data_IF_476087020189
#
_entry.id   IF_476087020189
#
_cell.length_a   1.000
_cell.length_b   1.000
_cell.length_c   1.000
_cell.angle_alpha   90.00
_cell.angle_beta   90.00
_cell.angle_gamma   90.00
#
_symmetry.space_group_name_H-M   'P 1'
#
loop_
_entity.id
_entity.type
_entity.pdbx_description
1 polymer ?
#
# COMPACT_ATOMS: atom_id res chain seq x y z
N UNK A 1 34.58 7.82 20.52
CA UNK A 1 33.23 7.10 20.95
C UNK A 1 32.91 8.63 19.30
N UNK A 2 32.38 8.40 18.63
CA UNK A 2 31.72 8.49 17.54
C UNK A 2 30.14 9.72 17.47
N UNK A 3 29.95 10.78 17.06
CA UNK A 3 28.96 11.70 17.39
C UNK A 3 27.93 11.35 16.08
N UNK A 4 26.76 11.87 16.45
CA UNK A 4 25.57 12.28 15.65
C UNK A 4 26.18 11.93 13.84
N UNK A 5 26.33 13.59 14.44
CA UNK A 5 26.95 14.25 12.90
C UNK A 5 28.04 13.63 12.28
N UNK A 6 28.68 13.01 13.14
CA UNK A 6 29.97 12.43 12.22
C UNK A 6 29.46 10.92 11.25
N UNK A 7 28.35 10.54 12.09
CA UNK A 7 28.36 9.24 11.27
C UNK A 7 27.20 10.13 10.30
N UNK A 8 26.25 10.60 10.05
CA UNK A 8 25.54 11.49 9.07
C UNK A 8 26.25 11.60 8.02
N UNK A 9 27.27 12.36 8.15
CA UNK A 9 28.60 12.89 7.19
C UNK A 9 29.55 12.66 6.87
N UNK A 10 29.92 11.19 7.48
CA UNK A 10 30.63 10.40 6.94
C UNK A 10 30.70 10.03 5.68
N UNK A 11 31.80 10.48 4.78
CA UNK A 11 32.21 10.12 3.39
C UNK A 11 32.71 9.06 2.78
N UNK A 12 32.17 8.33 1.91
CA UNK A 12 32.55 7.18 1.46
C UNK A 12 31.98 6.01 1.07
N UNK A 13 30.47 6.08 1.32
CA UNK A 13 29.12 5.44 0.74
C UNK A 13 28.15 5.82 0.07
N UNK A 14 27.55 5.00 -0.52
CA UNK A 14 26.51 5.74 -1.69
C UNK A 14 25.15 5.41 -1.70
N UNK A 15 25.45 5.82 0.01
CA UNK A 15 24.06 5.98 0.80
C UNK A 15 23.62 7.86 1.15
N UNK A 16 22.47 8.31 1.03
CA UNK A 16 22.16 9.49 0.93
C UNK A 16 22.11 10.04 3.09
N UNK A 17 22.49 11.27 2.35
CA UNK A 17 22.54 11.87 4.07
C UNK A 17 20.22 11.87 4.54
N UNK A 18 20.23 11.79 3.91
CA UNK A 18 18.37 12.13 3.96
C UNK A 18 18.75 9.87 4.82
N UNK A 19 18.92 9.04 3.88
CA UNK A 19 18.24 7.73 4.05
C UNK A 19 19.46 7.14 5.66
N UNK A 20 20.57 7.79 5.58
CA UNK A 20 21.26 7.27 7.30
C UNK A 20 20.26 8.43 7.88
N UNK A 21 19.76 9.22 7.72
CA UNK A 21 18.77 10.23 8.56
C UNK A 21 17.74 8.90 9.16
N UNK A 22 17.21 8.38 8.08
CA UNK A 22 16.12 7.59 8.94
C UNK A 22 16.61 6.07 9.14
N UNK A 23 17.70 5.48 9.01
CA UNK A 23 18.34 4.56 9.64
C UNK A 23 18.79 4.75 10.80
N UNK A 24 19.40 6.12 11.24
CA UNK A 24 19.73 6.59 12.71
C UNK A 24 18.91 6.36 13.23
N UNK A 25 17.98 7.43 13.08
CA UNK A 25 16.67 7.87 13.67
C UNK A 25 15.71 6.42 13.79
N UNK A 26 15.57 5.20 13.36
CA UNK A 26 15.07 4.27 13.46
C UNK A 26 16.25 3.45 14.47
N UNK A 27 17.18 3.36 14.32
CA UNK A 27 18.53 2.80 15.78
C UNK A 27 18.24 3.48 17.11
N UNK A 28 18.30 4.63 16.64
CA UNK A 28 18.11 5.21 18.28
C UNK A 28 16.81 5.69 18.95
N UNK A 29 15.73 4.96 18.31
CA UNK A 29 14.47 5.69 18.23
C UNK A 29 14.07 7.06 18.64
N UNK A 30 15.02 7.99 17.62
CA UNK A 30 14.56 9.34 17.41
C UNK A 30 13.75 10.37 16.74
N UNK A 31 12.82 10.85 16.91
CA UNK A 31 12.12 11.88 15.74
C UNK A 31 13.76 11.81 14.74
N UNK A 32 13.61 12.61 13.53
CA UNK A 32 14.48 12.94 12.89
C UNK A 32 14.82 14.52 13.25
N UNK A 33 13.85 15.40 13.50
CA UNK A 33 13.93 16.67 14.10
C UNK A 33 14.55 16.57 15.55
N UNK A 34 14.47 15.53 16.18
CA UNK A 34 15.41 15.20 17.60
C UNK A 34 17.07 14.95 17.04
N UNK A 35 17.01 14.29 16.02
CA UNK A 35 18.05 14.09 15.21
C UNK A 35 19.62 15.08 14.77
N UNK A 36 18.33 15.88 14.79
CA UNK A 36 19.05 17.37 13.83
C UNK A 36 19.20 18.26 15.08
N UNK A 37 18.78 17.94 16.39
CA UNK A 37 19.30 19.07 17.07
C UNK A 37 20.69 18.56 18.02
N UNK A 38 20.10 17.03 18.04
CA UNK A 38 21.73 16.11 18.89
C UNK A 38 22.54 16.20 18.06
N UNK A 39 23.07 16.73 17.14
CA UNK A 39 24.00 16.29 16.05
C UNK A 39 25.66 16.18 16.97
N UNK A 40 25.81 16.61 17.80
CA UNK A 40 26.94 16.48 18.65
C UNK A 40 26.75 15.79 20.00
N UNK A 41 25.49 15.08 20.01
CA UNK A 41 25.59 13.53 21.29
C UNK A 41 26.66 12.43 20.64
N UNK A 42 26.89 11.90 20.89
CA UNK A 42 27.81 10.31 21.14
C UNK A 42 26.70 9.49 20.98
N UNK A 43 26.93 8.24 20.05
CA UNK A 43 26.72 6.98 19.95
C UNK A 43 27.18 6.17 20.55
N UNK A 44 26.22 5.07 21.01
CA UNK A 44 27.19 3.87 21.78
C UNK A 44 27.43 2.85 20.52
N UNK A 45 28.25 1.99 21.14
CA UNK A 45 28.99 0.95 20.24
C UNK A 45 28.02 -0.08 19.50
N UNK A 46 27.35 -0.34 20.38
CA UNK A 46 26.09 -1.33 19.95
C UNK A 46 24.94 -0.35 19.11
N UNK A 47 24.61 0.78 18.77
CA UNK A 47 24.13 1.45 17.88
C UNK A 47 24.52 1.43 16.66
N UNK A 48 25.77 1.98 17.15
CA UNK A 48 26.78 2.28 15.68
C UNK A 48 26.69 0.68 14.88
N UNK A 49 27.29 -0.46 15.36
CA UNK A 49 26.95 -1.72 15.33
C UNK A 49 25.67 -1.95 14.46
N UNK A 50 24.61 -1.72 14.65
CA UNK A 50 23.15 -2.05 13.99
C UNK A 50 22.64 -1.09 13.40
N UNK A 51 23.33 0.17 13.40
CA UNK A 51 23.40 1.23 11.81
C UNK A 51 24.50 0.70 10.96
N UNK A 52 25.29 0.04 11.12
CA UNK A 52 26.08 -0.12 10.04
C UNK A 52 25.85 -1.53 9.40
N UNK A 53 24.84 -2.54 10.16
CA UNK A 53 24.39 -3.88 9.54
C UNK A 53 23.02 -3.42 8.80
N UNK A 54 22.69 -1.92 9.41
CA UNK A 54 21.18 -1.78 8.06
C UNK A 54 21.67 -0.89 7.12
N UNK A 55 22.90 0.25 6.96
CA UNK A 55 23.75 0.56 5.80
C UNK A 55 24.02 -0.67 5.02
N UNK A 56 24.72 -1.71 5.74
CA UNK A 56 25.01 -2.84 4.68
C UNK A 56 24.07 -3.19 3.94
N UNK A 57 22.87 -3.44 5.01
CA UNK A 57 21.69 -4.30 3.96
C UNK A 57 21.17 -3.17 2.83
N UNK A 58 21.18 -1.87 3.12
CA UNK A 58 20.69 -0.61 2.24
C UNK A 58 22.09 -0.67 1.14
N UNK A 59 23.03 -1.00 1.11
CA UNK A 59 23.91 -1.04 -0.01
C UNK A 59 23.67 -2.03 -0.65
N UNK A 60 22.70 -3.00 -0.48
CA UNK A 60 22.23 -4.01 -1.41
C UNK A 60 20.84 -4.00 -2.07
N UNK A 61 20.61 -2.66 -1.87
CA UNK A 61 19.06 -2.14 -1.73
C UNK A 61 17.73 -2.73 -1.63
N UNK A 62 18.64 -3.18 -0.33
CA UNK A 62 17.09 -3.67 0.59
C UNK A 62 16.62 -2.17 0.90
N UNK A 63 14.97 -1.91 0.51
CA UNK A 63 14.20 -1.08 0.85
C UNK A 63 13.90 -0.51 2.48
N UNK A 64 14.13 0.78 2.78
CA UNK A 64 14.30 1.40 3.86
C UNK A 64 12.88 1.08 4.72
N UNK A 65 11.71 1.12 4.30
CA UNK A 65 10.44 0.83 4.89
C UNK A 65 10.77 -1.06 5.09
N UNK A 66 11.28 -1.91 4.61
CA UNK A 66 11.73 -2.82 5.31
C UNK A 66 11.98 -2.81 6.36
N UNK A 67 13.96 -1.83 6.39
CA UNK A 67 14.66 -1.97 7.46
C UNK A 67 14.41 -1.50 8.62
N UNK A 68 13.61 -0.64 8.53
CA UNK A 68 12.53 0.22 9.57
C UNK A 68 11.50 -0.61 10.08
N UNK A 69 11.03 -1.60 9.29
CA UNK A 69 9.41 -1.98 8.93
C UNK A 69 8.27 -0.89 9.90
N UNK A 70 8.81 0.24 8.41
CA UNK A 70 7.78 1.62 8.79
C UNK A 70 7.56 2.14 7.75
N UNK A 71 6.29 2.82 6.82
CA UNK A 71 5.87 3.06 5.90
C UNK A 71 4.79 3.90 6.13
N UNK A 72 4.60 5.45 5.69
CA UNK A 72 3.96 6.52 6.03
C UNK A 72 2.96 6.04 4.75
N UNK A 73 1.70 6.43 5.23
CA UNK A 73 0.81 6.42 4.00
C UNK A 73 -0.29 6.61 4.90
N UNK A 74 -1.43 7.78 3.86
CA UNK A 74 -2.69 8.41 4.59
C UNK A 74 -1.99 9.38 6.26
N UNK A 75 -2.70 8.99 6.85
CA UNK A 75 -2.64 9.77 8.14
C UNK A 75 -2.04 9.32 9.33
N UNK A 76 -1.41 7.92 8.09
CA UNK A 76 -0.52 6.46 9.59
C UNK A 76 0.33 6.58 9.11
N UNK A 77 1.51 5.70 10.38
CA UNK A 77 2.80 5.03 10.13
C UNK A 77 1.91 3.25 10.08
N UNK A 78 2.09 2.90 8.81
CA UNK A 78 1.95 1.26 8.64
C UNK A 78 3.40 0.20 9.03
N UNK A 79 3.03 -0.90 9.88
CA UNK A 79 4.33 -2.00 9.58
C UNK A 79 4.53 -2.36 8.62
N UNK A 80 5.54 -2.65 7.90
CA UNK A 80 5.94 -3.32 6.68
C UNK A 80 6.76 -4.20 6.81
N UNK A 81 6.80 -5.38 6.16
CA UNK A 81 7.85 -6.32 6.46
C UNK A 81 8.08 -7.11 4.40
N UNK A 82 9.39 -7.99 4.38
CA UNK A 82 9.04 -8.70 2.99
C UNK A 82 7.97 -9.65 2.25
N UNK A 83 6.19 -9.41 3.09
CA UNK A 83 5.30 -9.95 3.00
C UNK A 83 4.44 -9.31 2.58
N UNK A 84 4.56 -8.17 1.90
CA UNK A 84 3.45 -7.01 1.83
C UNK A 84 4.17 -6.08 0.46
N UNK A 85 3.47 -5.71 -0.33
CA UNK A 85 3.88 -4.47 -0.78
C UNK A 85 4.05 -3.40 0.13
N UNK A 86 5.20 -2.72 -0.23
CA UNK A 86 5.41 -1.40 0.58
C UNK A 86 4.08 0.02 -0.36
N UNK A 87 3.26 0.17 0.86
CA UNK A 87 2.05 1.45 0.56
C UNK A 87 3.10 2.87 -0.12
N UNK A 88 2.26 2.92 -1.85
CA UNK A 88 2.31 3.68 -2.18
C UNK A 88 1.75 5.15 -2.45
N UNK A 89 2.20 6.40 -2.33
CA UNK A 89 1.81 7.56 -2.18
C UNK A 89 0.85 7.59 -3.06
N UNK A 90 0.89 7.16 -4.62
CA UNK A 90 0.24 7.10 -5.57
C UNK A 90 -1.59 6.49 -5.53
N UNK A 91 -1.15 5.60 -4.39
CA UNK A 91 -2.38 4.51 -3.89
C UNK A 91 -3.15 5.80 -2.99
N UNK A 92 -2.93 6.87 -2.56
CA UNK A 92 -3.74 7.74 -1.97
C UNK A 92 -4.94 8.20 -1.94
N UNK A 93 -4.57 8.32 -3.55
CA UNK A 93 -5.81 9.03 -4.30
C UNK A 93 -6.75 7.81 -4.69
N UNK A 94 -6.65 6.30 -4.12
CA UNK A 94 -7.97 5.82 -3.80
C UNK A 94 -8.83 6.69 -2.68
N UNK A 95 -8.20 6.81 -1.52
CA UNK A 95 -9.03 7.07 -0.32
C UNK A 95 -9.44 8.50 -0.73
N UNK A 96 -8.55 9.51 -1.57
CA UNK A 96 -8.99 10.59 -1.65
C UNK A 96 -10.55 10.67 -2.59
N UNK A 97 -10.14 9.78 -3.39
CA UNK A 97 -11.24 9.29 -4.53
C UNK A 97 -12.71 9.30 -3.70
N UNK A 98 -12.86 8.03 -3.06
CA UNK A 98 -13.69 7.42 -1.98
C UNK A 98 -14.64 8.48 -1.35
N UNK A 99 -13.26 9.03 -0.55
CA UNK A 99 -13.99 10.58 0.10
C UNK A 99 -14.66 11.89 -0.96
N UNK A 100 -14.31 11.62 -2.18
CA UNK A 100 -14.74 12.86 -2.54
C UNK A 100 -16.18 12.45 -3.50
N UNK A 101 -16.24 11.18 -3.44
CA UNK A 101 -18.06 10.69 -3.92
C UNK A 101 -18.76 10.11 -2.75
N UNK A 102 -18.01 9.78 -1.98
CA UNK A 102 -18.75 9.83 -0.44
C UNK A 102 -18.29 10.65 0.52
N UNK A 103 -18.89 11.80 0.62
CA UNK A 103 -18.71 12.86 1.32
C UNK A 103 -18.84 13.10 2.57
N UNK A 104 -20.19 12.18 2.75
CA UNK A 104 -20.78 12.05 4.31
C UNK A 104 -20.13 11.14 4.85
N UNK A 105 -18.81 11.05 6.00
CA UNK A 105 -18.07 10.49 6.74
C UNK A 105 -18.80 9.82 8.36
N UNK A 106 -20.23 10.34 8.09
CA UNK A 106 -21.02 10.12 9.15
C UNK A 106 -21.81 8.54 9.15
N UNK A 107 -22.13 8.31 7.53
CA UNK A 107 -22.44 7.21 6.85
C UNK A 107 -22.39 6.42 6.97
N UNK A 108 -22.61 5.14 7.22
CA UNK A 108 -22.25 3.91 7.62
C UNK A 108 -22.03 3.33 6.15
N UNK A 109 -20.74 2.54 5.91
CA UNK A 109 -20.77 1.88 4.49
C UNK A 109 -19.97 0.90 5.04
N UNK A 110 -19.80 -0.30 4.25
CA UNK A 110 -19.29 -1.56 4.04
C UNK A 110 -18.13 -2.00 2.72
N UNK A 111 -17.34 -1.57 3.11
CA UNK A 111 -15.35 -1.62 2.31
C UNK A 111 -15.65 -3.40 1.98
N UNK A 112 -15.00 -3.33 1.28
CA UNK A 112 -14.21 -4.03 0.44
C UNK A 112 -13.24 -4.28 0.31
N UNK A 113 -11.44 -4.51 0.62
CA UNK A 113 -10.11 -4.44 -0.11
C UNK A 113 -10.58 -5.64 -0.89
N UNK A 114 -9.72 -5.96 -1.77
CA UNK A 114 -9.40 -6.65 -2.67
C UNK A 114 -8.06 -6.76 -2.77
N UNK A 115 -7.01 -7.84 -2.15
CA UNK A 115 -5.50 -8.07 -2.58
C UNK A 115 -5.31 -6.85 -1.00
N UNK A 116 -5.79 -7.05 0.21
CA UNK A 116 -5.37 -5.72 1.24
C UNK A 116 -3.95 -5.72 1.44
N UNK A 117 -3.43 -6.67 1.11
CA UNK A 117 -1.63 -6.67 1.35
C UNK A 117 -1.51 -6.18 2.57
N UNK A 118 -0.48 -4.72 3.20
CA UNK A 118 -0.89 -4.32 4.56
C UNK A 118 -2.07 -3.74 5.09
N UNK A 119 -2.98 -4.08 4.68
CA UNK A 119 -4.21 -3.45 5.58
C UNK A 119 -4.90 -1.73 4.73
N UNK A 120 -3.25 -1.09 4.28
CA UNK A 120 -3.40 0.49 4.25
C UNK A 120 -4.70 1.20 3.38
N UNK A 121 -4.89 0.32 2.47
CA UNK A 121 -6.28 1.31 1.75
C UNK A 121 -7.25 1.10 3.22
N UNK A 122 -7.66 0.04 3.67
CA UNK A 122 -9.10 -0.36 3.97
C UNK A 122 -8.94 0.29 5.57
N UNK A 123 -7.89 0.37 5.75
CA UNK A 123 -7.42 0.94 7.97
C UNK A 123 -7.92 2.45 7.42
N UNK A 124 -7.14 2.81 6.36
CA UNK A 124 -7.58 4.32 6.08
C UNK A 124 -8.53 4.83 5.74
N UNK A 125 -9.26 4.43 5.36
CA UNK A 125 -10.82 4.20 5.09
C UNK A 125 -11.82 4.30 6.20
N UNK A 126 -11.42 3.18 7.00
CA UNK A 126 -12.22 3.20 7.89
C UNK A 126 -11.70 4.16 9.84
N UNK A 127 -10.39 4.68 9.04
CA UNK A 127 -10.01 5.90 9.88
C UNK A 127 -10.86 7.39 9.64
N UNK A 128 -11.29 7.22 8.40
CA UNK A 128 -11.87 8.47 8.30
C UNK A 128 -13.36 7.83 8.14
N UNK A 129 -14.17 6.80 8.00
CA UNK A 129 -15.47 6.74 7.96
C UNK A 129 -15.84 5.74 9.40
N UNK A 130 -16.10 6.80 10.63
CA UNK A 130 -15.48 5.80 11.89
C UNK A 130 -17.16 4.75 12.23
N UNK A 131 -18.21 5.51 11.43
CA UNK A 131 -19.17 4.25 11.62
C UNK A 131 -19.34 3.26 10.37
N UNK A 132 -18.22 3.12 9.56
CA UNK A 132 -18.12 2.43 8.76
C UNK A 132 -17.47 1.02 9.05
N UNK A 133 -17.81 0.09 8.24
CA UNK A 133 -17.11 -1.87 8.52
C UNK A 133 -16.48 -1.85 7.54
N UNK A 134 -15.58 -3.18 7.64
CA UNK A 134 -14.65 -3.15 6.36
C UNK A 134 -14.70 -4.93 6.87
N UNK A 135 -13.47 -5.78 5.04
CA UNK A 135 -13.13 -7.13 4.88
C UNK A 135 -12.27 -6.63 3.92
N UNK A 136 -11.22 -6.97 4.61
CA UNK A 136 -10.05 -7.35 3.88
C UNK A 136 -9.82 -8.48 3.43
N UNK A 137 -9.32 -8.91 2.13
CA UNK A 137 -9.00 -10.26 1.44
C UNK A 137 -7.85 -10.25 0.67
N UNK A 138 -7.13 -11.24 1.03
CA UNK A 138 -5.88 -11.62 0.87
C UNK A 138 -5.51 -13.05 0.80
N UNK A 139 -4.60 -13.29 -0.36
CA UNK A 139 -4.23 -14.85 -0.53
C UNK A 139 -3.16 -15.51 0.23
N UNK A 140 -2.07 -14.19 0.52
CA UNK A 140 -1.29 -14.43 1.39
C UNK A 140 -1.12 -14.70 3.07
N UNK A 141 -0.91 -15.72 3.59
CA UNK A 141 -1.09 -15.65 5.18
C UNK A 141 -0.32 -14.70 5.95
N UNK A 142 0.80 -14.29 5.44
CA UNK A 142 2.16 -13.66 5.85
C UNK A 142 1.58 -12.14 5.97
N UNK A 143 1.23 -11.46 4.45
CA UNK A 143 0.25 -10.50 4.28
C UNK A 143 -0.65 -10.34 5.12
N UNK A 144 -1.45 -11.33 5.51
CA UNK A 144 -2.81 -11.36 6.38
C UNK A 144 -2.10 -10.81 8.00
N UNK A 145 -0.84 -11.33 8.68
CA UNK A 145 -0.34 -11.06 9.71
C UNK A 145 0.05 -9.72 9.80
N UNK A 146 0.61 -9.28 8.76
CA UNK A 146 1.00 -7.75 8.41
C UNK A 146 -0.20 -6.45 8.85
N UNK A 147 -1.57 -6.97 7.77
CA UNK A 147 -2.68 -6.31 7.93
C UNK A 147 -3.24 -6.55 9.15
N UNK A 148 -3.23 -7.88 9.78
CA UNK A 148 -4.21 -8.16 11.05
C UNK A 148 -2.98 -6.83 12.62
N UNK A 149 -1.78 -7.37 12.10
CA UNK A 149 -0.59 -6.00 13.50
C UNK A 149 -1.28 -4.80 12.68
N UNK A 150 -1.24 -4.21 11.97
CA UNK A 150 -1.61 -2.88 11.61
C UNK A 150 -2.92 -2.72 11.74
N UNK A 151 -4.18 -3.41 11.78
CA UNK A 151 -5.40 -3.11 12.18
C UNK A 151 -5.71 -2.90 13.88
N UNK A 152 -4.69 -3.85 14.78
CA UNK A 152 -4.10 -3.71 16.31
C UNK A 152 -4.12 -2.61 17.02
N UNK A 153 -3.34 -1.81 15.91
CA UNK A 153 -1.94 -0.18 16.07
C UNK A 153 -2.96 0.52 15.91
N UNK A 154 -3.32 0.89 14.70
CA UNK A 154 -4.05 1.98 13.69
C UNK A 154 -5.50 1.99 13.79
N UNK A 155 -6.58 1.09 14.55
CA UNK A 155 -7.71 0.72 14.16
C UNK A 155 -8.50 0.25 15.27
N UNK A 156 -9.76 0.63 16.11
CA UNK A 156 -10.48 0.06 17.04
C UNK A 156 -11.47 -1.38 16.00
N UNK A 157 -11.17 -2.58 17.04
CA UNK A 157 -10.72 -3.90 16.30
C UNK A 157 -12.16 -4.39 16.16
N UNK A 158 -13.45 -4.28 15.84
CA UNK A 158 -14.81 -4.84 15.97
C UNK A 158 -15.04 -4.41 14.42
N UNK A 159 -14.52 -3.68 13.80
CA UNK A 159 -14.97 -2.69 12.45
C UNK A 159 -14.39 -3.68 11.09
N UNK A 160 -13.27 -3.90 11.21
CA UNK A 160 -12.46 -4.95 10.43
C UNK A 160 -11.81 -6.11 10.53
N UNK A 161 -12.24 -7.07 9.61
CA UNK A 161 -11.86 -8.43 9.78
C UNK A 161 -10.66 -8.78 8.03
N UNK A 162 -9.89 -9.57 8.20
CA UNK A 162 -8.75 -9.90 7.37
C UNK A 162 -9.11 -11.48 7.00
N UNK A 163 -9.67 -11.81 5.96
CA UNK A 163 -9.58 -13.17 5.72
C UNK A 163 -8.93 -13.76 4.45
N UNK A 164 -8.28 -14.95 4.69
CA UNK A 164 -7.24 -15.82 3.86
C UNK A 164 -8.24 -16.58 2.84
N UNK A 165 -8.53 -15.70 1.64
CA UNK A 165 -8.94 -16.00 0.62
C UNK A 165 -8.40 -15.83 -0.62
N UNK A 166 -8.83 -16.61 -1.61
CA UNK A 166 -9.35 -15.99 -2.81
C UNK A 166 -10.58 -14.89 -3.62
N UNK A 167 -9.95 -13.90 -3.73
CA UNK A 167 -11.03 -12.72 -3.89
C UNK A 167 -11.88 -13.08 -5.72
N UNK A 168 -11.05 -14.52 -6.76
CA UNK A 168 -11.98 -14.74 -7.52
C UNK A 168 -13.34 -15.45 -7.16
N UNK A 169 -13.60 -16.07 -6.18
CA UNK A 169 -14.62 -16.79 -5.63
C UNK A 169 -15.32 -16.06 -4.48
N UNK A 170 -14.93 -14.95 -3.74
CA UNK A 170 -15.39 -14.40 -2.51
C UNK A 170 -16.77 -13.89 -2.71
N UNK A 171 -17.81 -13.68 -1.90
CA UNK A 171 -18.88 -13.31 -2.33
C UNK A 171 -19.07 -11.66 -1.61
N UNK A 172 -19.08 -10.69 -2.45
CA UNK A 172 -18.71 -9.62 -2.76
C UNK A 172 -19.86 -8.80 -2.37
N UNK A 173 -21.11 -9.58 -2.55
CA UNK A 173 -22.58 -8.83 -2.77
C UNK A 173 -23.19 -8.43 -1.24
N UNK A 174 -22.29 -8.11 -0.10
CA UNK A 174 -23.32 -7.69 0.80
C UNK A 174 -22.49 -6.21 1.26
N UNK A 175 -20.79 -5.84 0.01
CA UNK A 175 -20.34 -4.91 0.54
C UNK A 175 -21.24 -3.23 -0.39
N UNK A 176 -20.73 -1.91 -0.24
CA UNK A 176 -21.37 -0.77 -0.85
C UNK A 176 -20.56 0.01 -1.67
N UNK A 177 -19.03 -0.54 -1.36
CA UNK A 177 -17.90 0.19 -1.75
C UNK A 177 -16.49 -0.96 -1.70
N UNK A 178 -16.44 -1.17 -3.11
CA UNK A 178 -15.29 -2.25 -2.86
C UNK A 178 -14.06 -1.52 -3.85
N UNK A 179 -12.81 -1.47 -3.27
CA UNK A 179 -11.55 -1.12 -3.63
C UNK A 179 -10.17 -1.71 -3.44
N UNK A 180 -9.24 -1.90 -4.67
CA UNK A 180 -8.40 -2.94 -5.06
C UNK A 180 -7.11 -2.26 -5.47
N UNK A 181 -5.90 -2.41 -5.21
CA UNK A 181 -5.31 -1.83 -6.12
C UNK A 181 -4.11 -3.46 -6.09
N UNK A 182 -4.68 -4.20 -7.36
CA UNK A 182 -4.38 -5.83 -7.53
C UNK A 182 -2.79 -5.42 -8.08
N UNK A 183 -2.29 -6.58 -8.23
CA UNK A 183 -1.08 -6.58 -9.10
C UNK A 183 -1.53 -6.60 -10.55
N UNK A 184 -0.55 -5.40 -11.15
CA UNK A 184 -0.51 -4.97 -12.56
C UNK A 184 0.51 -5.03 -13.59
N UNK A 185 2.09 -5.13 -12.66
CA UNK A 185 2.89 -5.07 -13.61
C UNK A 185 2.89 -6.31 -14.89
N UNK A 186 3.29 -6.20 -15.74
CA UNK A 186 3.50 -7.27 -16.84
C UNK A 186 4.67 -7.92 -16.76
N UNK A 187 4.93 -9.35 -16.93
CA UNK A 187 6.07 -9.91 -16.53
C UNK A 187 7.13 -9.47 -17.34
N UNK A 188 6.82 -8.75 -18.07
CA UNK A 188 7.36 -8.49 -19.61
C UNK A 188 8.40 -7.33 -19.25
N UNK A 189 7.75 -6.28 -17.79
CA UNK A 189 7.97 -4.86 -17.75
C UNK A 189 9.02 -5.40 -16.69
N UNK A 190 9.52 -6.32 -16.16
CA UNK A 190 10.45 -6.80 -15.23
C UNK A 190 11.98 -6.23 -15.08
N UNK A 191 11.80 -6.34 -16.06
CA UNK A 191 13.59 -5.45 -16.41
C UNK A 191 13.85 -4.14 -16.18
N UNK A 192 12.30 -3.57 -16.54
CA UNK A 192 12.53 -1.82 -16.06
C UNK A 192 12.36 -1.67 -15.04
N UNK A 193 11.90 -2.67 -13.85
CA UNK A 193 11.63 -2.10 -12.14
C UNK A 193 12.90 -2.04 -11.46
N UNK A 194 12.79 -0.93 -10.71
CA UNK A 194 14.04 -0.98 -9.68
C UNK A 194 14.25 -2.21 -8.88
N UNK A 195 15.49 -1.55 -8.76
CA UNK A 195 16.31 -3.55 -7.81
C UNK A 195 15.69 -3.94 -6.80
N UNK A 196 15.08 -2.36 -5.88
CA UNK A 196 14.53 -2.57 -4.54
C UNK A 196 13.39 -3.32 -4.77
N UNK A 197 12.79 -2.78 -5.38
CA UNK A 197 10.89 -3.13 -6.00
C UNK A 197 11.45 -4.88 -6.80
N UNK A 198 12.05 -4.83 -7.55
CA UNK A 198 12.26 -6.22 -8.03
C UNK A 198 12.55 -7.46 -7.12
N UNK A 199 13.67 -7.27 -6.33
CA UNK A 199 14.10 -8.12 -5.62
C UNK A 199 13.69 -8.48 -4.20
N UNK A 200 13.25 -7.28 -3.83
CA UNK A 200 13.10 -7.49 -1.84
C UNK A 200 11.64 -7.31 -1.90
N UNK A 201 10.66 -6.63 -2.76
CA UNK A 201 9.25 -6.72 -2.82
C UNK A 201 8.16 -8.12 -3.39
N UNK A 202 7.58 -8.81 -2.51
CA UNK A 202 6.27 -9.75 -3.43
C UNK A 202 5.90 -9.84 -4.60
N UNK A 203 7.00 -10.63 -5.38
CA UNK A 203 6.11 -11.03 -6.58
C UNK A 203 4.59 -11.36 -6.67
N UNK A 204 4.23 -11.77 -6.32
CA UNK A 204 2.67 -12.05 -6.11
C UNK A 204 1.98 -10.65 -5.87
N UNK A 205 2.66 -9.79 -5.46
CA UNK A 205 1.80 -8.33 -5.06
C UNK A 205 1.95 -7.19 -6.39
N UNK A 206 2.86 -7.66 -7.29
CA UNK A 206 3.82 -7.03 -8.47
C UNK A 206 3.41 -7.41 -9.68
N UNK A 207 3.17 -8.55 -9.92
CA UNK A 207 3.38 -9.03 -11.55
C UNK A 207 1.83 -9.79 -11.46
N UNK A 208 1.57 -9.84 -13.04
CA UNK A 208 0.24 -9.75 -13.49
C UNK A 208 0.16 -10.46 -14.75
N UNK A 209 -0.36 -11.41 -15.62
CA UNK A 209 -0.73 -12.07 -16.89
C UNK A 209 -1.10 -10.90 -17.76
N UNK A 210 -1.38 -11.21 -19.26
CA UNK A 210 -2.19 -10.70 -19.34
C UNK A 210 -2.16 -8.95 -19.90
N UNK A 211 -0.94 -8.64 -19.70
CA UNK A 211 -0.51 -7.29 -19.83
C UNK A 211 -0.74 -6.11 -18.67
N UNK A 212 -0.92 -7.09 -17.57
CA UNK A 212 -1.10 -6.74 -16.10
C UNK A 212 -2.44 -6.40 -15.96
N UNK A 213 -3.34 -7.01 -16.90
CA UNK A 213 -4.96 -7.14 -16.77
C UNK A 213 -5.92 -8.27 -15.85
N UNK A 214 -4.70 -9.57 -16.05
CA UNK A 214 -5.63 -10.33 -15.48
C UNK A 214 -6.59 -10.36 -14.08
N UNK A 215 -5.86 -9.86 -13.14
CA UNK A 215 -6.81 -9.53 -11.79
C UNK A 215 -7.72 -8.29 -12.01
N UNK A 216 -7.54 -7.54 -12.82
CA UNK A 216 -8.44 -6.32 -13.04
C UNK A 216 -10.10 -7.64 -13.55
N UNK A 217 -9.47 -7.95 -14.43
CA UNK A 217 -10.79 -9.18 -15.05
C UNK A 217 -11.57 -10.51 -14.23
N UNK A 218 -10.45 -10.76 -13.48
CA UNK A 218 -11.03 -11.73 -12.55
C UNK A 218 -11.39 -10.75 -11.53
N UNK A 219 -11.39 -9.95 -11.17
CA UNK A 219 -12.22 -9.08 -9.94
C UNK A 219 -13.80 -8.81 -10.53
N UNK A 220 -13.62 -8.35 -11.45
CA UNK A 220 -14.94 -7.18 -12.15
C UNK A 220 -15.76 -8.29 -12.59
N UNK A 221 -15.28 -9.72 -13.64
CA UNK A 221 -16.27 -11.09 -13.71
C UNK A 221 -17.06 -11.60 -12.28
N UNK A 222 -16.04 -11.70 -10.88
CA UNK A 222 -16.59 -12.07 -10.07
C UNK A 222 -17.51 -10.87 -9.30
N UNK A 223 -16.99 -9.66 -9.27
CA UNK A 223 -18.34 -8.56 -8.75
C UNK A 223 -19.33 -8.63 -9.91
N UNK A 224 -19.44 -9.26 -11.25
CA UNK A 224 -20.69 -9.00 -12.41
C UNK A 224 -21.12 -10.20 -12.34
N UNK A 225 -20.79 -11.32 -11.46
CA UNK A 225 -22.07 -12.54 -10.91
C UNK A 225 -22.69 -12.18 -9.81
N UNK A 226 -22.04 -11.43 -9.00
CA UNK A 226 -22.26 -11.84 -7.91
C UNK A 226 -23.42 -10.95 -7.13
N UNK A 227 -23.20 -9.92 -7.91
CA UNK A 227 -23.78 -8.41 -7.61
C UNK A 227 -25.49 -8.37 -7.23
N UNK A 228 -26.27 -7.99 -5.99
CA UNK A 228 -27.38 -7.85 -6.11
C UNK A 228 -28.04 -6.71 -5.74
N UNK A 229 -27.25 -5.48 -5.65
CA UNK A 229 -27.52 -4.32 -5.36
C UNK A 229 -26.59 -3.04 -5.97
N UNK A 230 -26.61 -1.93 -6.01
CA UNK A 230 -25.47 -0.92 -5.90
C UNK A 230 -24.49 -0.65 -5.79
N UNK A 231 -23.38 -1.21 -6.33
CA UNK A 231 -21.99 -1.04 -5.79
C UNK A 231 -21.05 -0.02 -6.45
N UNK A 232 -20.46 0.30 -5.66
CA UNK A 232 -19.21 1.18 -6.30
C UNK A 232 -18.07 0.17 -6.28
N UNK A 233 -16.74 0.48 -7.59
CA UNK A 233 -15.70 -0.20 -7.47
C UNK A 233 -14.72 1.04 -7.54
N UNK A 234 -13.30 0.86 -7.13
CA UNK A 234 -12.14 1.87 -7.01
C UNK A 234 -11.02 1.27 -7.22
N UNK A 235 -10.72 1.01 -8.34
CA UNK A 235 -9.58 0.52 -8.90
C UNK A 235 -8.24 1.82 -9.01
N UNK A 236 -6.86 0.79 -8.33
CA UNK A 236 -5.57 1.99 -8.99
C UNK A 236 -5.26 1.12 -10.13
N UNK A 237 -4.86 2.01 -10.76
CA UNK A 237 -4.33 1.41 -12.55
C UNK A 237 -2.88 2.07 -12.90
N UNK A 238 -2.08 1.07 -13.48
CA UNK A 238 -1.23 1.39 -13.83
C UNK A 238 -0.97 2.29 -15.21
N UNK A 239 -0.15 2.42 -15.94
CA UNK A 239 0.46 3.77 -16.28
C UNK A 239 -0.60 3.52 -18.01
N UNK A 240 0.13 2.46 -18.30
CA UNK A 240 -0.88 1.94 -19.93
C UNK A 240 -2.04 1.32 -19.74
N UNK A 241 -3.01 1.17 -18.59
CA UNK A 241 -3.33 0.24 -18.14
C UNK A 241 -5.40 0.57 -18.34
N UNK A 242 -5.50 1.87 -18.02
CA UNK A 242 -6.73 2.71 -18.38
C UNK A 242 -8.10 2.32 -19.16
N UNK A 243 -7.63 2.23 -20.18
CA UNK A 243 -8.58 2.00 -21.69
C UNK A 243 -8.81 0.47 -21.39
N UNK A 244 -8.18 -0.72 -21.27
CA UNK A 244 -7.68 -2.02 -20.79
C UNK A 244 -8.87 -2.04 -19.91
N UNK A 245 -8.67 -1.65 -18.35
CA UNK A 245 -9.85 -1.67 -17.51
C UNK A 245 -11.13 -1.48 -17.77
N UNK A 246 -11.26 -0.30 -18.43
CA UNK A 246 -12.45 0.43 -19.08
C UNK A 246 -13.25 -0.33 -20.13
N UNK A 247 -12.70 -1.03 -20.53
CA UNK A 247 -13.20 -1.97 -22.13
C UNK A 247 -13.59 -3.32 -21.21
N UNK A 248 -13.10 -3.67 -20.26
CA UNK A 248 -13.41 -4.84 -19.56
C UNK A 248 -14.81 -4.61 -18.68
N UNK A 249 -14.33 -3.20 -17.53
CA UNK A 249 -16.31 -3.10 -17.16
C UNK A 249 -16.83 -2.80 -18.10
N UNK A 250 -17.03 -2.18 -19.00
CA UNK A 250 -18.16 -2.04 -20.02
C UNK A 250 -18.18 -2.93 -19.95
N UNK A 251 -17.31 -3.92 -20.74
CA UNK A 251 -18.42 -5.49 -20.82
C UNK A 251 -18.95 -6.38 -19.90
N UNK A 252 -18.41 -6.05 -18.97
CA UNK A 252 -19.30 -6.80 -17.50
C UNK A 252 -20.64 -5.75 -17.16
N UNK A 253 -20.99 -4.90 -18.09
CA UNK A 253 -21.87 -3.94 -17.61
C UNK A 253 -21.85 -3.02 -16.59
N UNK A 254 -20.55 -2.96 -16.04
CA UNK A 254 -20.15 -1.63 -15.16
C UNK A 254 -20.20 -0.04 -16.28
N UNK A 255 -21.01 0.43 -15.40
CA UNK A 255 -20.50 2.06 -15.70
C UNK A 255 -19.46 2.84 -15.35
N UNK A 256 -18.54 3.48 -16.00
CA UNK A 256 -17.18 3.56 -15.98
C UNK A 256 -18.08 5.32 -15.52
N UNK A 257 -17.63 5.58 -13.95
CA UNK A 257 -18.14 7.10 -13.92
C UNK A 257 -16.82 8.63 -13.69
N UNK A 258 -15.89 7.51 -13.06
CA UNK A 258 -14.72 8.88 -13.66
C UNK A 258 -13.27 7.85 -13.74
N UNK A 259 -12.14 8.74 -14.12
CA UNK A 259 -10.91 8.33 -13.98
C UNK A 259 -10.32 9.63 -13.07
N UNK A 260 -9.84 9.57 -12.18
CA UNK A 260 -8.94 10.20 -11.48
C UNK A 260 -7.15 10.10 -11.89
N UNK A 261 -6.66 11.50 -12.22
CA UNK A 261 -5.34 11.34 -12.70
C UNK A 261 -4.44 11.66 -11.50
N UNK A 262 -3.29 11.47 -10.93
CA UNK A 262 -2.53 11.64 -10.18
C UNK A 262 -1.56 13.05 -10.35
N UNK A 263 -0.98 13.94 -9.41
CA UNK A 263 -0.21 15.03 -9.62
C UNK A 263 0.50 15.32 -10.94
N UNK A 264 1.17 14.15 -11.78
CA UNK A 264 1.89 14.61 -12.42
C UNK A 264 0.99 14.04 -13.69
N UNK A 265 -0.72 14.54 -13.41
CA UNK A 265 -1.70 13.85 -14.73
C UNK A 265 -1.74 12.62 -15.63
N UNK A 266 -1.23 11.67 -14.68
CA UNK A 266 -1.15 10.06 -15.00
C UNK A 266 -2.26 9.69 -14.61
N UNK A 267 -3.52 9.23 -15.16
CA UNK A 267 -4.77 8.07 -14.90
C UNK A 267 -4.07 6.80 -13.75
N UNK A 268 -5.12 6.81 -12.52
CA UNK A 268 -4.79 6.18 -11.30
C UNK A 268 -5.39 5.63 -10.59
N UNK A 269 -7.03 6.47 -10.43
CA UNK A 269 -7.80 5.94 -10.29
C UNK A 269 -9.39 5.58 -11.26
N UNK A 270 -9.81 4.67 -11.28
CA UNK A 270 -11.02 4.46 -11.99
C UNK A 270 -12.16 4.22 -10.87
N UNK A 271 -12.88 4.45 -10.70
CA UNK A 271 -14.20 4.77 -10.43
C UNK A 271 -15.73 4.46 -11.73
N UNK A 272 -16.09 3.01 -11.62
CA UNK A 272 -16.98 2.81 -11.63
C UNK A 272 -18.19 2.38 -10.85
N UNK A 273 -19.59 2.17 -11.27
CA UNK A 273 -20.72 1.63 -10.79
C UNK A 273 -21.55 0.59 -11.75
N UNK A 274 -22.19 -0.23 -10.54
CA UNK A 274 -23.35 -1.02 -11.44
C UNK A 274 -24.49 -1.28 -10.51
N UNK A 275 -25.34 -0.86 -10.70
CA UNK A 275 -26.99 -0.99 -10.48
C UNK A 275 -27.49 -2.45 -10.29
#
# INVERSE_FOLDING_TARGET
MTTIGEILYSNGDSISVFEKKLLLSHVLGLSNEKLNLTQSEKVGEKDIKNFEQLINRRKNSEPIAYLTNKKSFWKNEFYVDKSVLIPRSDSELLIESVIEYFPDLTKTYNFLDLGSGSGCLIISLLNEYLSGSGTGVEIDKKAIKVSEKNKEFLLNKDRLKFLERDFSNFDTSSFDIVISNPPYISFEEKKDIMKEVRNYEPSNALFADEKGLYFYRKIIENLAKRQKRKQFLFFEVGINQPDGVVKILKNNNFKVVSIKKDISNIPRCIIAERS
#
